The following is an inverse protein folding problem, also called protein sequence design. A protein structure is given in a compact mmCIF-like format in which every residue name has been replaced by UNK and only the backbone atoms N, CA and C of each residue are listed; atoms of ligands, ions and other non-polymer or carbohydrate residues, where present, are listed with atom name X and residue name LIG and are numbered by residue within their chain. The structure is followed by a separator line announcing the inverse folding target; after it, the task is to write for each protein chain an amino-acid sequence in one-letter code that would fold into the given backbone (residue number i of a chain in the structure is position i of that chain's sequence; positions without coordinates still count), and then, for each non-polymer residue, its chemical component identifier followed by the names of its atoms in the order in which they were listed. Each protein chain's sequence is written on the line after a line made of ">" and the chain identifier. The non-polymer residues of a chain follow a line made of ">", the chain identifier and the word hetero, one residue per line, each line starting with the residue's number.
data_IF_161104208922
#
_entry.id   IF_161104208922
#
_cell.length_a   1.000
_cell.length_b   1.000
_cell.length_c   1.000
_cell.angle_alpha   90.00
_cell.angle_beta   90.00
_cell.angle_gamma   90.00
#
_symmetry.space_group_name_H-M   'P 1'
#
loop_
_entity.id
_entity.type
_entity.pdbx_description
1 polymer ?
#
# COMPACT_ATOMS: atom_id res chain seq x y z
N UNK A 1 -12.13 -25.32 3.80
CA UNK A 1 -13.21 -24.80 3.08
C UNK A 1 -13.08 -23.20 3.43
N UNK A 2 -12.59 -22.57 4.01
CA UNK A 2 -11.92 -20.97 4.28
C UNK A 2 -11.65 -20.58 3.35
N UNK A 3 -10.59 -21.33 3.14
CA UNK A 3 -9.57 -21.42 1.58
C UNK A 3 -10.05 -21.20 0.36
N UNK A 4 -11.37 -22.03 0.23
CA UNK A 4 -12.40 -22.38 -1.47
C UNK A 4 -12.82 -20.90 -1.17
N UNK A 5 -13.86 -20.62 0.21
CA UNK A 5 -14.32 -19.26 0.31
C UNK A 5 -13.59 -17.77 -0.23
N UNK A 6 -12.35 -18.06 0.56
CA UNK A 6 -11.26 -16.90 -0.23
C UNK A 6 -10.95 -16.57 -1.22
N UNK A 7 -11.41 -17.90 -2.09
CA UNK A 7 -10.62 -18.26 -3.27
C UNK A 7 -11.34 -17.20 -4.04
N UNK A 8 -13.36 -17.95 -4.02
CA UNK A 8 -14.07 -17.39 -4.84
C UNK A 8 -14.44 -16.18 -4.31
N UNK A 9 -14.69 -15.57 -3.32
CA UNK A 9 -14.89 -14.28 -2.98
C UNK A 9 -13.74 -13.35 -3.29
N UNK A 10 -12.76 -13.35 -3.40
CA UNK A 10 -11.48 -12.68 -3.91
C UNK A 10 -11.05 -12.95 -5.63
N UNK A 11 -11.88 -13.80 -6.14
CA UNK A 11 -11.22 -14.45 -7.66
C UNK A 11 -11.96 -12.87 -8.24
N UNK A 12 -12.80 -13.00 -8.11
CA UNK A 12 -13.66 -11.27 -8.57
C UNK A 12 -13.34 -9.92 -8.27
N UNK A 13 -12.43 -9.82 -7.46
CA UNK A 13 -11.85 -8.74 -7.04
C UNK A 13 -11.22 -7.87 -7.83
N UNK A 14 -11.67 -6.39 -8.00
CA UNK A 14 -11.43 -5.72 -9.34
C UNK A 14 -9.97 -4.75 -9.32
N UNK A 15 -9.34 -5.51 -10.11
CA UNK A 15 -7.93 -5.11 -10.31
C UNK A 15 -7.85 -3.37 -10.67
N UNK A 16 -7.13 -3.42 -9.84
CA UNK A 16 -6.66 -1.85 -10.78
C UNK A 16 -6.00 -1.39 -11.36
N UNK A 17 -5.24 -2.50 -12.29
CA UNK A 17 -4.54 -2.31 -13.24
C UNK A 17 -5.53 -2.28 -14.84
N UNK A 18 -6.34 -2.66 -14.83
CA UNK A 18 -7.52 -2.32 -15.68
C UNK A 18 -8.36 -0.63 -15.64
N UNK A 19 -8.43 -0.27 -14.81
CA UNK A 19 -8.46 1.49 -14.82
C UNK A 19 -7.83 2.78 -15.29
N UNK A 20 -6.36 1.75 -15.23
CA UNK A 20 -5.00 2.49 -15.26
C UNK A 20 -5.08 2.53 -16.96
N UNK A 21 -5.42 1.60 -17.92
CA UNK A 21 -5.72 1.58 -19.26
C UNK A 21 -6.75 2.67 -19.74
N UNK A 22 -7.56 2.98 -18.64
CA UNK A 22 -8.77 3.76 -19.04
C UNK A 22 -8.69 5.34 -18.90
N UNK A 23 -7.41 5.67 -18.13
CA UNK A 23 -7.11 7.30 -18.31
C UNK A 23 -6.73 7.24 -19.83
N UNK A 24 -6.87 8.67 -20.15
CA UNK A 24 -6.86 9.18 -21.11
C UNK A 24 -5.61 9.89 -21.61
N UNK A 25 -4.57 9.77 -22.55
CA UNK A 25 -3.33 9.50 -22.78
C UNK A 25 -3.02 10.79 -22.12
N UNK A 26 -3.67 12.11 -22.81
CA UNK A 26 -3.17 13.65 -21.96
C UNK A 26 -2.66 13.51 -20.14
N UNK A 27 -3.65 12.61 -19.76
CA UNK A 27 -3.58 12.94 -18.23
C UNK A 27 -2.28 12.38 -17.75
N UNK A 28 -1.88 10.84 -18.27
CA UNK A 28 -0.61 10.34 -18.36
C UNK A 28 0.75 11.45 -18.35
N UNK A 29 0.88 12.70 -19.19
CA UNK A 29 1.78 13.62 -19.56
C UNK A 29 1.86 14.83 -18.43
N UNK A 30 0.42 14.94 -18.40
CA UNK A 30 0.14 15.88 -16.98
C UNK A 30 1.09 15.64 -16.03
N UNK A 31 1.31 14.14 -15.47
CA UNK A 31 1.98 13.87 -14.64
C UNK A 31 3.13 13.21 -14.55
N UNK A 32 3.59 12.78 -15.65
CA UNK A 32 5.24 12.62 -16.21
C UNK A 32 5.80 14.09 -16.41
N UNK A 33 5.52 14.50 -17.03
CA UNK A 33 6.15 16.16 -17.22
C UNK A 33 6.89 16.91 -15.99
N UNK A 34 6.14 17.43 -15.26
CA UNK A 34 6.92 17.68 -13.66
C UNK A 34 7.34 16.36 -12.40
N UNK A 35 7.26 15.06 -13.02
CA UNK A 35 8.07 14.22 -12.53
C UNK A 35 9.27 14.14 -12.86
N UNK A 36 10.01 14.60 -14.31
CA UNK A 36 11.01 14.27 -15.32
C UNK A 36 11.59 15.86 -15.20
N UNK A 37 10.88 16.93 -14.98
CA UNK A 37 11.30 18.11 -14.54
C UNK A 37 11.87 18.00 -12.89
N UNK A 38 11.28 17.32 -12.07
CA UNK A 38 11.96 16.68 -10.67
C UNK A 38 13.26 16.41 -10.53
N UNK A 39 13.05 15.36 -11.63
CA UNK A 39 14.04 14.22 -11.91
C UNK A 39 15.60 15.08 -12.43
N UNK A 40 15.72 16.03 -13.42
CA UNK A 40 16.52 16.76 -13.94
C UNK A 40 16.65 17.87 -13.04
N UNK A 41 16.12 18.47 -12.17
CA UNK A 41 16.19 19.32 -11.05
C UNK A 41 17.14 19.07 -9.89
N UNK A 42 16.90 17.65 -10.29
CA UNK A 42 17.73 16.59 -8.59
C UNK A 42 19.60 16.83 -8.92
N UNK A 43 19.12 16.44 -10.32
CA UNK A 43 20.78 15.78 -10.66
C UNK A 43 21.41 17.75 -11.38
N UNK A 44 21.13 18.53 -11.02
CA UNK A 44 21.57 20.30 -11.63
C UNK A 44 21.79 20.50 -10.09
N UNK A 45 20.89 20.18 -9.03
CA UNK A 45 20.96 20.68 -7.42
C UNK A 45 22.22 20.04 -6.95
N UNK A 46 22.89 18.53 -7.32
CA UNK A 46 23.63 18.25 -6.83
C UNK A 46 25.31 18.74 -6.93
N UNK A 47 25.26 19.88 -8.34
CA UNK A 47 25.95 20.85 -8.55
C UNK A 47 26.10 22.44 -7.98
N UNK A 48 25.12 22.94 -7.68
CA UNK A 48 24.54 24.08 -7.68
C UNK A 48 23.59 24.67 -6.19
N UNK A 49 23.70 25.72 -6.34
CA UNK A 49 22.51 26.47 -4.83
C UNK A 49 20.39 26.51 -5.68
N UNK A 50 20.68 25.55 -6.69
CA UNK A 50 19.45 25.47 -7.13
C UNK A 50 18.47 24.95 -6.25
N UNK A 51 18.78 24.20 -4.84
CA UNK A 51 17.73 23.11 -4.23
C UNK A 51 16.45 24.19 -4.26
N UNK A 52 15.89 25.37 -4.47
CA UNK A 52 14.70 25.88 -4.50
C UNK A 52 13.84 25.22 -5.42
N UNK A 53 14.19 25.57 -6.81
CA UNK A 53 13.79 25.18 -7.87
C UNK A 53 13.39 23.55 -7.59
N UNK A 54 14.19 22.63 -7.18
CA UNK A 54 14.00 20.89 -7.11
C UNK A 54 12.89 20.92 -6.29
N UNK A 55 12.76 21.63 -5.06
CA UNK A 55 11.47 21.35 -4.09
C UNK A 55 10.55 22.13 -5.04
N UNK A 56 10.38 22.96 -5.56
CA UNK A 56 9.27 23.12 -6.60
C UNK A 56 8.77 22.44 -7.16
N UNK A 57 9.65 22.15 -8.37
CA UNK A 57 9.33 20.45 -8.87
C UNK A 57 8.58 19.53 -8.41
N UNK A 58 9.46 18.60 -6.82
CA UNK A 58 8.46 18.05 -6.19
C UNK A 58 7.25 18.28 -5.86
N UNK A 59 6.85 19.72 -5.41
CA UNK A 59 5.30 19.78 -5.15
C UNK A 59 4.42 20.01 -6.12
N UNK A 60 4.77 20.50 -7.18
CA UNK A 60 4.13 20.02 -8.66
C UNK A 60 4.11 18.98 -9.33
N UNK A 61 4.98 17.88 -8.45
CA UNK A 61 4.74 16.03 -9.04
C UNK A 61 3.81 15.57 -8.11
N UNK A 62 3.65 16.17 -6.58
CA UNK A 62 3.39 15.86 -5.47
C UNK A 62 1.27 16.16 -6.28
N UNK A 63 0.90 17.41 -6.71
CA UNK A 63 -0.20 18.02 -6.91
C UNK A 63 -0.69 17.06 -8.43
N UNK A 64 0.51 16.82 -9.11
CA UNK A 64 0.08 16.29 -10.44
C UNK A 64 -0.81 14.63 -10.05
N UNK A 65 0.21 14.30 -8.92
CA UNK A 65 0.01 12.78 -9.03
C UNK A 65 -1.40 12.92 -7.97
N UNK A 66 -1.75 13.40 -7.23
CA UNK A 66 -3.04 13.93 -6.81
C UNK A 66 -4.16 13.84 -7.62
N UNK A 67 -3.77 14.86 -8.66
CA UNK A 67 -5.10 14.86 -9.48
C UNK A 67 -5.01 13.58 -10.34
N UNK A 68 -3.95 12.81 -10.35
CA UNK A 68 -4.36 11.23 -11.47
C UNK A 68 -5.10 10.35 -10.26
N UNK A 69 -4.55 10.73 -8.76
CA UNK A 69 -5.48 9.45 -8.18
C UNK A 69 -7.10 10.04 -7.97
N UNK A 70 -7.58 11.33 -8.29
CA UNK A 70 -9.20 11.89 -8.15
C UNK A 70 -9.70 11.19 -9.98
N UNK A 71 -8.71 11.33 -10.37
CA UNK A 71 -9.13 10.71 -11.99
C UNK A 71 -9.68 9.91 -11.91
N UNK A 72 -8.71 8.86 -11.46
CA UNK A 72 -8.80 6.95 -11.32
C UNK A 72 -9.90 6.95 -10.14
N UNK A 73 -10.19 7.28 -9.31
CA UNK A 73 -11.46 7.88 -8.36
C UNK A 73 -12.63 7.42 -9.43
N UNK A 74 -12.25 9.10 -10.23
CA UNK A 74 -13.89 9.06 -10.66
C UNK A 74 -14.28 8.38 -11.82
N UNK A 75 -12.79 7.35 -12.26
CA UNK A 75 -14.10 6.03 -13.74
C UNK A 75 -13.85 4.93 -12.73
N UNK A 76 -13.08 4.91 -11.60
CA UNK A 76 -14.03 3.90 -10.46
C UNK A 76 -15.37 3.79 -10.07
N UNK A 77 -15.95 5.29 -9.73
CA UNK A 77 -17.58 5.51 -9.81
C UNK A 77 -17.87 5.57 -10.37
N UNK A 78 -17.54 5.97 -12.24
CA UNK A 78 -18.37 5.87 -13.14
C UNK A 78 -18.48 4.30 -13.78
N UNK A 79 -17.89 3.12 -13.52
CA UNK A 79 -17.36 2.22 -13.80
C UNK A 79 -18.37 0.44 -12.99
N UNK A 80 -17.90 0.91 -11.73
CA UNK A 80 -18.19 -0.02 -10.70
C UNK A 80 -19.02 0.88 -9.41
N UNK A 81 -19.46 1.83 -9.65
CA UNK A 81 -20.89 2.53 -9.23
C UNK A 81 -20.24 3.15 -7.79
N UNK A 82 -20.77 3.45 -6.61
CA UNK A 82 -20.45 4.72 -5.58
C UNK A 82 -20.00 3.42 -4.51
N UNK A 83 -19.21 3.42 -3.32
CA UNK A 83 -18.44 2.80 -2.29
C UNK A 83 -19.77 2.24 -2.03
N UNK A 84 -20.91 2.19 -1.84
CA UNK A 84 -21.98 1.99 -1.12
C UNK A 84 -22.56 0.90 -2.13
N UNK A 85 -22.52 0.73 -3.63
CA UNK A 85 -22.68 0.03 -4.30
C UNK A 85 -21.79 -1.63 -4.64
N UNK A 86 -20.68 -1.05 -4.25
CA UNK A 86 -19.56 -2.01 -4.53
C UNK A 86 -19.74 -2.30 -3.02
N UNK A 87 -20.06 -2.47 -1.86
CA UNK A 87 -20.56 -2.72 -0.91
C UNK A 87 -21.46 -3.83 -0.62
N UNK A 88 -22.70 -2.73 -1.45
CA UNK A 88 -23.68 -4.09 -1.08
C UNK A 88 -23.54 -5.23 -2.27
N UNK A 89 -22.78 -4.97 -3.35
CA UNK A 89 -22.65 -6.14 -3.97
C UNK A 89 -21.51 -7.51 -3.82
N UNK A 90 -20.02 -6.80 -2.74
CA UNK A 90 -19.59 -7.67 -2.10
C UNK A 90 -20.18 -8.58 -1.12
N UNK A 91 -21.20 -8.03 -0.24
CA UNK A 91 -22.39 -8.75 0.31
C UNK A 91 -23.14 -9.55 -0.05
N UNK A 92 -23.57 -9.43 -1.22
CA UNK A 92 -24.28 -10.36 -1.79
C UNK A 92 -23.69 -11.21 -2.47
N UNK A 93 -22.30 -10.99 -3.19
CA UNK A 93 -21.37 -12.52 -3.73
C UNK A 93 -21.34 -12.85 -2.59
N UNK A 94 -20.83 -12.58 -1.68
CA UNK A 94 -20.31 -13.23 -0.30
C UNK A 94 -21.85 -14.43 0.34
N UNK A 95 -22.98 -13.94 -0.17
CA UNK A 95 -24.17 -14.37 0.65
C UNK A 95 -24.19 -15.66 -0.51
N UNK A 96 -23.95 -15.49 -2.31
CA UNK A 96 -24.06 -16.00 -2.89
C UNK A 96 -23.10 -17.41 -3.07
N UNK A 97 -21.40 -16.62 -2.67
CA UNK A 97 -20.98 -18.17 -2.01
C UNK A 97 -20.90 -19.14 -0.75
N UNK A 98 -21.71 -18.08 -0.19
CA UNK A 98 -22.20 -19.10 1.52
C UNK A 98 -22.82 -20.74 0.78
N UNK A 99 -24.29 -19.29 0.27
CA UNK A 99 -24.98 -20.61 -0.36
C UNK A 99 -24.41 -22.04 -1.19
N UNK A 100 -23.58 -21.40 -2.28
CA UNK A 100 -23.13 -22.53 -2.81
C UNK A 100 -23.08 -23.39 -1.88
N UNK A 101 -21.59 -23.19 -1.14
CA UNK A 101 -20.98 -24.10 -0.08
C UNK A 101 -22.40 -24.22 1.31
N UNK A 102 -23.49 -24.40 1.25
CA UNK A 102 -24.70 -25.00 1.74
C UNK A 102 -24.20 -24.23 3.12
N UNK A 103 -23.67 -23.21 3.40
CA UNK A 103 -23.31 -22.44 5.06
C UNK A 103 -24.80 -21.85 4.95
N UNK A 104 -25.77 -22.07 5.53
CA UNK A 104 -26.98 -21.70 5.84
C UNK A 104 -27.43 -20.78 7.18
N UNK A 105 -26.67 -21.64 8.21
CA UNK A 105 -26.65 -21.34 9.69
C UNK A 105 -25.59 -20.48 10.28
N UNK A 106 -26.27 -19.27 10.89
CA UNK A 106 -25.41 -18.56 11.77
C UNK A 106 -24.39 -19.32 12.82
N UNK A 107 -24.64 -20.07 12.84
CA UNK A 107 -23.42 -21.17 13.96
C UNK A 107 -21.79 -21.41 12.67
N UNK A 108 -22.30 -21.80 11.62
CA UNK A 108 -21.30 -22.05 10.46
C UNK A 108 -20.69 -20.74 10.31
N UNK A 109 -21.25 -19.63 10.34
CA UNK A 109 -20.58 -18.86 9.75
C UNK A 109 -19.86 -18.54 10.64
N UNK A 110 -20.41 -18.37 12.15
CA UNK A 110 -19.25 -18.36 13.63
C UNK A 110 -18.51 -19.14 13.77
N UNK A 111 -18.05 -20.11 12.71
CA UNK A 111 -17.19 -21.24 12.84
C UNK A 111 -16.16 -20.96 12.21
N UNK A 112 -16.49 -20.49 10.75
CA UNK A 112 -16.07 -19.13 9.99
C UNK A 112 -15.21 -18.33 10.11
N UNK A 113 -15.74 -17.47 10.83
CA UNK A 113 -14.80 -16.50 11.87
C UNK A 113 -14.17 -16.51 12.51
N UNK A 114 -13.96 -17.67 13.21
CA UNK A 114 -12.85 -18.23 14.47
C UNK A 114 -11.83 -18.62 13.36
N UNK A 115 -12.03 -19.70 12.53
CA UNK A 115 -11.24 -19.93 11.42
C UNK A 115 -10.10 -18.95 11.24
N UNK A 116 -11.13 -17.85 10.76
CA UNK A 116 -10.73 -16.75 10.23
C UNK A 116 -9.59 -16.32 11.37
N UNK A 117 -10.09 -15.79 12.29
CA UNK A 117 -9.19 -15.47 13.75
C UNK A 117 -7.87 -16.15 14.33
N UNK A 118 -8.28 -17.55 14.28
CA UNK A 118 -6.76 -18.69 13.84
C UNK A 118 -6.04 -18.17 13.12
N UNK A 119 -6.07 -18.20 11.58
CA UNK A 119 -5.56 -18.05 10.52
C UNK A 119 -4.58 -16.56 10.75
N UNK A 120 -5.50 -15.53 10.58
CA UNK A 120 -4.65 -14.20 10.50
C UNK A 120 -3.34 -13.99 11.21
N UNK A 121 -3.03 -14.75 12.36
CA UNK A 121 -1.92 -14.00 13.23
C UNK A 121 -0.86 -14.59 12.11
N UNK A 122 -1.13 -15.55 11.93
CA UNK A 122 0.41 -16.36 10.82
C UNK A 122 0.41 -15.90 9.63
N UNK A 123 -0.86 -15.30 9.41
CA UNK A 123 -0.22 -14.61 7.98
C UNK A 123 0.11 -13.29 7.60
N UNK A 124 0.39 -12.70 8.54
CA UNK A 124 1.26 -11.24 9.15
C UNK A 124 3.11 -11.31 9.07
N UNK A 125 3.58 -11.57 7.61
CA UNK A 125 4.85 -12.39 7.18
C UNK A 125 5.67 -10.89 7.24
N UNK A 126 4.99 -9.76 6.73
CA UNK A 126 5.99 -8.54 6.49
C UNK A 126 6.67 -8.17 8.50
N UNK A 127 5.93 -8.31 9.63
CA UNK A 127 6.21 -8.14 10.85
C UNK A 127 7.59 -9.06 10.96
N UNK A 128 7.64 -9.91 10.59
CA UNK A 128 8.85 -11.11 10.66
C UNK A 128 10.26 -10.60 10.08
N UNK A 129 9.64 -10.10 8.77
CA UNK A 129 10.76 -9.67 7.63
C UNK A 129 11.46 -8.44 8.43
N UNK A 130 10.28 -7.30 8.74
CA UNK A 130 11.05 -6.45 9.32
C UNK A 130 11.77 -6.00 10.33
N UNK A 131 10.79 -6.29 11.09
CA UNK A 131 11.69 -6.90 12.36
C UNK A 131 13.44 -7.13 12.42
N UNK A 132 13.54 -7.78 11.59
CA UNK A 132 15.10 -8.89 10.85
C UNK A 132 15.62 -7.42 10.30
N UNK A 133 15.15 -6.77 9.44
CA UNK A 133 16.05 -6.11 8.69
C UNK A 133 16.04 -4.79 9.90
N UNK A 134 15.17 -4.18 10.37
CA UNK A 134 15.40 -3.12 11.37
C UNK A 134 16.66 -3.59 12.47
N UNK A 135 16.58 -4.64 12.95
CA UNK A 135 17.58 -5.05 13.63
C UNK A 135 18.82 -5.30 13.32
N UNK A 136 19.25 -5.48 11.97
CA UNK A 136 20.46 -5.55 11.04
C UNK A 136 20.83 -4.18 11.02
N UNK A 137 20.05 -3.34 10.54
CA UNK A 137 20.53 -1.90 10.28
C UNK A 137 20.73 -0.93 11.58
N UNK A 138 20.08 -1.38 12.71
CA UNK A 138 20.12 -1.02 13.76
C UNK A 138 21.54 -1.36 14.36
N UNK A 139 22.40 -2.80 14.68
CA UNK A 139 23.21 -3.22 15.15
C UNK A 139 24.38 -2.96 14.18
N UNK A 140 23.90 -2.83 13.15
CA UNK A 140 25.70 -3.18 12.24
C UNK A 140 25.65 -1.81 11.10
N UNK A 141 24.63 -0.94 10.27
CA UNK A 141 24.65 0.02 9.76
C UNK A 141 24.99 0.95 10.26
N UNK A 142 24.09 1.58 11.63
CA UNK A 142 24.06 2.61 12.03
C UNK A 142 25.38 2.88 12.66
N UNK A 143 25.75 2.14 13.37
CA UNK A 143 27.40 2.14 14.15
C UNK A 143 28.45 2.57 12.79
N UNK A 144 28.77 1.50 12.12
CA UNK A 144 29.61 1.82 11.05
C UNK A 144 29.21 3.31 10.15
N UNK A 145 27.48 3.52 10.02
CA UNK A 145 27.98 4.74 9.11
C UNK A 145 28.48 5.85 10.19
N UNK A 146 28.54 5.97 11.55
CA UNK A 146 28.35 7.08 12.14
C UNK A 146 30.03 6.92 12.56
N UNK A 147 30.78 6.05 12.57
CA UNK A 147 32.46 6.07 12.56
C UNK A 147 32.54 6.19 11.12
N UNK A 148 32.19 6.03 9.91
CA UNK A 148 32.81 6.82 9.25
C UNK A 148 32.28 8.71 8.64
N UNK A 149 31.52 8.99 9.25
CA UNK A 149 30.56 10.41 9.53
C UNK A 149 31.82 10.94 10.44
N UNK A 150 31.93 10.49 11.64
CA UNK A 150 32.91 10.76 12.46
C UNK A 150 34.70 11.07 11.47
N UNK A 151 34.96 9.82 11.08
CA UNK A 151 36.22 10.15 10.46
C UNK A 151 36.15 11.07 9.39
N UNK A 152 35.25 11.21 8.66
CA UNK A 152 35.39 12.19 7.74
C UNK A 152 34.71 13.96 7.71
N UNK A 153 34.00 14.40 9.07
CA UNK A 153 33.97 15.69 9.82
C UNK A 153 34.97 16.47 10.31
N UNK A 154 36.10 15.33 10.81
CA UNK A 154 37.20 16.37 11.25
C UNK A 154 38.10 16.70 10.34
N UNK A 155 37.93 16.42 8.83
CA UNK A 155 38.84 16.86 8.33
C UNK A 155 37.98 18.14 7.06
N UNK A 156 38.83 19.29 7.19
CA UNK A 156 37.44 20.50 6.50
C UNK A 156 37.47 20.09 5.40
N UNK A 157 38.24 19.58 4.04
CA UNK A 157 38.61 19.13 2.83
C UNK A 157 37.14 18.06 2.73
N UNK A 158 37.42 17.57 3.75
CA UNK A 158 36.43 16.42 3.23
C UNK A 158 34.97 16.70 3.52
N UNK A 159 34.95 17.78 4.14
CA UNK A 159 33.26 18.26 4.92
C UNK A 159 31.90 18.20 4.17
N UNK A 160 32.35 18.79 2.71
CA UNK A 160 31.57 18.30 1.45
C UNK A 160 31.33 17.07 1.17
N UNK A 161 32.26 15.69 1.09
CA UNK A 161 31.85 14.76 0.64
C UNK A 161 31.55 14.10 2.08
N UNK A 162 31.38 14.59 3.41
CA UNK A 162 30.51 13.76 4.18
C UNK A 162 29.00 14.25 4.41
N UNK A 163 28.36 15.36 3.88
CA UNK A 163 27.64 16.27 4.01
C UNK A 163 26.78 15.46 2.79
N UNK A 164 27.29 15.00 1.53
CA UNK A 164 27.06 14.23 0.68
C UNK A 164 26.51 12.60 0.89
N UNK A 165 27.36 12.21 1.60
CA UNK A 165 27.11 10.71 2.00
C UNK A 165 25.94 10.82 2.85
N UNK A 166 25.92 11.73 4.14
CA UNK A 166 24.71 12.15 5.05
C UNK A 166 23.50 12.11 4.47
N UNK A 167 23.54 13.02 3.36
CA UNK A 167 22.09 12.79 2.60
C UNK A 167 21.90 11.91 1.65
N UNK A 168 22.71 11.09 1.12
CA UNK A 168 22.53 9.75 0.59
C UNK A 168 22.27 8.77 1.84
N UNK A 169 22.36 9.06 2.97
CA UNK A 169 21.93 8.53 3.96
C UNK A 169 20.68 8.38 4.15
N UNK A 170 20.24 9.19 4.04
CA UNK A 170 18.79 10.07 4.14
C UNK A 170 18.11 9.92 3.29
N UNK A 171 18.35 9.66 1.68
CA UNK A 171 17.78 9.73 0.55
C UNK A 171 17.38 8.20 1.07
N UNK A 172 18.45 7.32 1.06
CA UNK A 172 17.96 5.51 1.18
C UNK A 172 17.32 5.62 2.49
N UNK A 173 16.59 6.03 3.63
CA UNK A 173 16.16 6.26 4.49
C UNK A 173 14.76 6.54 4.02
N UNK A 174 14.55 7.37 3.24
CA UNK A 174 13.72 8.51 2.59
C UNK A 174 13.18 6.88 1.72
N UNK A 175 13.55 6.53 0.85
CA UNK A 175 13.55 5.25 -0.02
C UNK A 175 12.75 4.24 0.43
N UNK A 176 13.82 3.81 1.47
CA UNK A 176 12.89 2.20 2.78
C UNK A 176 11.65 2.67 3.28
N UNK A 177 11.68 3.94 3.69
CA UNK A 177 9.97 3.99 4.01
C UNK A 177 8.61 4.34 3.19
N UNK A 178 9.18 4.44 1.68
CA UNK A 178 8.56 4.38 1.16
C UNK A 178 8.14 3.24 0.43
N UNK A 179 9.25 2.43 0.56
CA UNK A 179 9.09 0.64 -0.79
C UNK A 179 8.42 0.07 0.54
N UNK A 180 9.06 -0.34 2.20
CA UNK A 180 8.68 -0.72 3.50
C UNK A 180 6.96 -1.08 3.12
N UNK A 181 6.27 0.42 2.88
CA UNK A 181 4.76 0.66 2.82
C UNK A 181 4.22 -0.06 1.65
N UNK A 182 4.99 -0.49 0.55
CA UNK A 182 4.11 -1.30 -0.59
C UNK A 182 4.62 -2.50 -0.94
N UNK A 183 5.95 -3.02 -0.04
CA UNK A 183 6.55 -4.46 0.32
C UNK A 183 5.84 -5.17 1.44
N UNK A 184 4.90 -4.38 2.34
CA UNK A 184 3.94 -4.54 3.64
C UNK A 184 2.39 -4.88 3.24
N UNK A 185 1.87 -3.68 1.74
CA UNK A 185 0.74 -3.84 1.36
C UNK A 185 1.10 -5.90 0.51
N UNK A 186 1.87 -5.51 -0.43
CA UNK A 186 2.03 -7.13 -1.35
C UNK A 186 2.71 -8.18 -0.29
N UNK A 187 3.30 -8.25 0.81
CA UNK A 187 3.02 -9.21 1.48
C UNK A 187 2.16 -10.14 2.30
N UNK A 188 1.52 -8.83 3.11
CA UNK A 188 0.87 -8.97 3.82
C UNK A 188 -0.85 -8.93 3.72
N UNK A 189 -0.60 -9.15 1.93
CA UNK A 189 -1.64 -9.01 0.92
C UNK A 189 -3.63 -9.91 1.62
N UNK A 190 -2.52 -11.27 1.78
CA UNK A 190 -3.27 -12.24 2.40
C UNK A 190 -3.76 -12.08 3.57
N UNK A 191 -2.58 -11.32 4.43
CA UNK A 191 -3.25 -11.32 5.58
C UNK A 191 -4.41 -10.29 5.31
N UNK A 192 -4.34 -8.73 4.92
CA UNK A 192 -5.42 -8.04 4.27
C UNK A 192 -6.32 -8.08 3.94
N UNK A 193 -6.78 -9.39 3.00
CA UNK A 193 -8.01 -10.09 2.51
C UNK A 193 -8.40 -10.77 3.68
N UNK A 194 -8.18 -11.84 3.79
CA UNK A 194 -8.34 -12.67 5.72
C UNK A 194 -9.27 -11.59 6.40
N UNK A 195 -8.82 -10.20 6.85
CA UNK A 195 -9.59 -9.21 7.76
C UNK A 195 -10.80 -8.88 6.75
N UNK A 196 -10.66 -8.24 5.40
CA UNK A 196 -11.74 -7.75 4.97
C UNK A 196 -12.79 -9.02 4.69
N UNK A 197 -12.18 -10.56 4.15
CA UNK A 197 -13.18 -11.45 4.51
C UNK A 197 -14.35 -11.63 5.82
N UNK A 198 -13.37 -11.59 6.42
CA UNK A 198 -13.97 -11.73 8.25
C UNK A 198 -15.20 -10.73 8.62
N UNK A 199 -14.42 -9.37 8.13
CA UNK A 199 -15.40 -8.08 8.58
C UNK A 199 -16.91 -8.45 7.50
N UNK A 200 -16.62 -8.73 6.36
CA UNK A 200 -17.61 -9.20 5.50
C UNK A 200 -18.65 -10.38 5.88
N UNK A 201 -18.23 -11.41 6.07
CA UNK A 201 -18.74 -12.53 6.59
C UNK A 201 -19.49 -11.98 8.74
N UNK A 202 -18.86 -11.00 9.23
CA UNK A 202 -19.64 -10.58 10.37
C UNK A 202 -21.09 -9.78 9.65
N UNK A 203 -20.67 -8.98 8.69
CA UNK A 203 -21.84 -7.97 8.28
C UNK A 203 -23.07 -8.96 8.00
N UNK A 204 -22.31 -9.97 7.14
CA UNK A 204 -23.65 -10.87 6.43
C UNK A 204 -24.26 -11.77 7.66
N UNK A 205 -23.77 -11.48 8.79
CA UNK A 205 -24.33 -12.35 10.46
C UNK A 205 -25.38 -11.52 10.40
N UNK A 206 -24.68 -9.79 10.86
CA UNK A 206 -25.61 -8.91 11.18
C UNK A 206 -27.20 -8.85 10.17
N UNK A 207 -26.91 -8.88 9.04
CA UNK A 207 -27.99 -8.95 7.99
C UNK A 207 -29.09 -10.66 8.29
N UNK A 208 -28.43 -11.44 8.41
CA UNK A 208 -29.01 -12.81 8.75
C UNK A 208 -29.80 -12.69 9.63
N UNK A 209 -29.54 -12.08 10.59
CA UNK A 209 -29.92 -12.20 12.26
C UNK A 209 -31.13 -10.90 12.23
N UNK A 210 -30.99 -10.30 11.10
CA UNK A 210 -31.85 -9.04 11.06
C UNK A 210 -33.22 -9.56 10.22
N UNK A 211 -32.94 -10.46 9.49
CA UNK A 211 -34.03 -10.97 8.77
C UNK A 211 -34.58 -12.32 9.44
N UNK A 212 -33.92 -12.69 10.18
CA UNK A 212 -35.01 -13.39 10.96
C UNK A 212 -35.73 -13.43 11.90
N UNK A 213 -36.02 -12.18 12.13
CA UNK A 213 -36.69 -11.06 13.52
C UNK A 213 -37.40 -10.63 12.93
N UNK A 214 -38.31 -10.91 11.49
CA UNK A 214 -39.66 -10.45 10.71
C UNK A 214 -40.34 -11.71 10.91
#
# INVERSE_FOLDING_TARGET
>A
MIWLIYEDYFKNKERITPLLKELKWYKWIIFLVPLLLALTSFYFSISDTNWLLFIGYMFLALISGGYIGYEIKKIKETKYGTERDIYSRKIELLKNILFNFEITKIEQIDILIDQIAETISSLKVSEQIFNTINKICIIVILPISMLFLKEFTTKIEYYGLAMSIFALILAVIGLWLMIKNVLEQILDSQYKNMKELKLSLEDVKIILLKDNHL
#
